data_IF_624003888217
#
_entry.id   IF_624003888217
#
_cell.length_a   1.000
_cell.length_b   1.000
_cell.length_c   1.000
_cell.angle_alpha   90.00
_cell.angle_beta   90.00
_cell.angle_gamma   90.00
#
_symmetry.space_group_name_H-M   'P 1'
#
loop_
_entity.id
_entity.type
_entity.pdbx_description
1 polymer ?
#
# COMPACT_ATOMS: atom_id res chain seq x y z
N UNK A 1 24.54 45.79 47.89
CA UNK A 1 24.75 46.00 46.21
C UNK A 1 25.72 45.75 45.12
N UNK A 2 26.87 44.89 45.80
CA UNK A 2 27.90 44.68 44.72
C UNK A 2 27.26 43.25 44.43
N UNK A 3 26.80 42.28 45.79
CA UNK A 3 26.42 40.85 45.30
C UNK A 3 25.49 40.75 44.94
N UNK A 4 23.80 41.88 44.91
CA UNK A 4 23.15 41.77 44.44
C UNK A 4 23.18 41.74 42.52
N UNK A 5 24.34 42.50 42.12
CA UNK A 5 24.53 42.57 40.29
C UNK A 5 25.14 41.48 40.51
N UNK A 6 26.26 40.70 41.14
CA UNK A 6 26.38 39.37 40.52
C UNK A 6 25.26 38.27 40.59
N UNK A 7 24.28 38.05 41.82
CA UNK A 7 23.37 37.43 41.25
C UNK A 7 22.59 37.41 40.38
N UNK A 8 22.09 38.79 39.74
CA UNK A 8 21.69 38.90 39.01
C UNK A 8 22.30 38.98 37.44
N UNK A 9 23.58 39.39 37.25
CA UNK A 9 24.29 38.92 36.28
C UNK A 9 24.47 36.91 36.16
N UNK A 10 24.77 36.32 37.21
CA UNK A 10 24.64 34.98 37.01
C UNK A 10 22.98 34.40 36.48
N UNK A 11 21.79 35.11 36.66
CA UNK A 11 20.58 34.28 36.73
C UNK A 11 20.41 34.78 34.95
N UNK A 12 21.06 35.87 34.30
CA UNK A 12 20.85 36.17 33.24
C UNK A 12 21.90 35.16 32.39
N UNK A 13 22.73 34.60 32.67
CA UNK A 13 23.43 33.47 31.95
C UNK A 13 22.65 32.38 31.81
N UNK A 14 22.02 32.29 33.27
CA UNK A 14 21.74 30.87 32.98
C UNK A 14 20.10 30.90 32.44
N UNK A 15 19.48 32.55 31.90
CA UNK A 15 18.14 32.41 30.56
C UNK A 15 18.66 32.00 29.86
N UNK A 16 20.16 31.81 29.42
CA UNK A 16 20.34 31.82 27.95
C UNK A 16 21.20 30.43 27.86
N UNK A 17 20.79 29.42 28.43
CA UNK A 17 20.86 28.01 28.47
C UNK A 17 19.24 27.60 27.98
N UNK A 18 18.99 27.78 26.82
CA UNK A 18 17.83 26.99 25.95
C UNK A 18 18.53 25.63 25.88
N UNK A 19 18.00 25.09 26.11
CA UNK A 19 17.90 23.38 25.37
C UNK A 19 17.52 23.81 23.78
N UNK A 20 18.49 23.23 22.82
CA UNK A 20 18.08 23.35 21.89
C UNK A 20 16.93 22.29 21.39
N UNK A 21 16.22 22.65 20.61
CA UNK A 21 14.68 22.32 19.61
C UNK A 21 15.54 20.75 19.14
N UNK A 22 16.87 20.58 18.95
CA UNK A 22 17.27 19.32 18.16
C UNK A 22 17.64 18.24 18.82
N UNK A 23 16.71 18.24 20.43
CA UNK A 23 16.93 16.79 21.10
C UNK A 23 15.48 17.04 21.27
N UNK A 24 14.62 17.35 20.75
CA UNK A 24 12.87 17.06 20.83
C UNK A 24 12.53 16.44 19.22
N UNK A 25 13.60 16.90 18.34
CA UNK A 25 13.51 15.44 17.24
C UNK A 25 14.76 14.59 16.88
N UNK A 26 13.72 13.42 17.92
CA UNK A 26 14.43 12.34 17.52
C UNK A 26 13.82 11.51 16.37
N UNK A 27 15.22 11.54 15.25
CA UNK A 27 14.64 10.42 14.11
C UNK A 27 15.35 8.73 14.56
N UNK A 28 14.85 8.57 14.31
CA UNK A 28 15.48 6.86 14.98
C UNK A 28 16.14 6.27 13.57
N UNK A 29 17.60 6.65 13.41
CA UNK A 29 18.29 6.19 11.99
C UNK A 29 18.37 4.70 11.52
N UNK A 30 18.09 4.25 12.89
CA UNK A 30 17.85 2.82 12.13
C UNK A 30 16.98 2.64 11.35
N UNK A 31 15.27 3.74 11.33
CA UNK A 31 14.80 3.31 10.87
C UNK A 31 14.44 4.28 9.75
N UNK A 32 14.04 2.84 8.33
CA UNK A 32 14.11 3.45 7.35
C UNK A 32 12.41 4.26 7.56
N UNK A 33 12.64 5.55 6.25
CA UNK A 33 11.09 6.13 6.18
C UNK A 33 10.80 6.05 4.81
N UNK A 34 9.89 6.15 4.14
CA UNK A 34 9.53 6.69 2.61
C UNK A 34 10.08 7.53 2.12
N UNK A 35 10.42 8.57 2.68
CA UNK A 35 11.52 9.82 2.41
C UNK A 35 13.27 9.53 2.51
N UNK A 36 13.53 8.13 2.82
CA UNK A 36 14.77 7.62 2.85
C UNK A 36 14.97 6.55 2.01
N UNK A 37 13.98 5.78 1.93
CA UNK A 37 13.42 4.31 0.93
C UNK A 37 14.53 4.79 -0.42
N UNK A 38 13.43 5.35 -1.12
CA UNK A 38 13.48 5.28 -3.01
C UNK A 38 14.62 6.12 -3.25
N UNK A 39 16.14 5.40 -3.55
CA UNK A 39 16.78 6.41 -4.10
C UNK A 39 18.17 5.46 -4.69
N UNK A 40 17.71 4.09 -4.89
CA UNK A 40 18.06 3.13 -5.87
C UNK A 40 17.32 2.16 -6.65
N UNK A 41 18.26 1.89 -7.75
CA UNK A 41 17.57 0.91 -8.75
C UNK A 41 16.98 -0.43 -7.90
N UNK A 42 17.72 -0.83 -6.85
CA UNK A 42 17.56 -1.82 -5.61
C UNK A 42 16.09 -1.91 -4.99
N UNK A 43 16.36 -0.55 -4.38
CA UNK A 43 15.32 -0.40 -3.28
C UNK A 43 13.88 -0.13 -4.30
N UNK A 44 13.87 0.22 -5.31
CA UNK A 44 12.83 0.05 -6.33
C UNK A 44 12.61 -1.32 -6.85
N UNK A 45 13.34 -2.41 -6.92
CA UNK A 45 13.55 -3.58 -6.99
C UNK A 45 12.47 -4.46 -5.77
N UNK A 46 12.82 -3.69 -4.49
CA UNK A 46 12.30 -4.29 -3.20
C UNK A 46 11.23 -3.97 -3.17
N UNK A 47 10.83 -2.91 -3.28
CA UNK A 47 9.10 -2.30 -3.66
C UNK A 47 8.51 -3.03 -4.25
N UNK A 48 8.98 -3.50 -5.68
CA UNK A 48 8.03 -4.84 -6.44
C UNK A 48 8.32 -5.66 -6.22
N UNK A 49 9.32 -6.04 -4.57
CA UNK A 49 9.46 -7.63 -4.84
C UNK A 49 8.05 -7.41 -3.26
N UNK A 50 8.13 -6.30 -2.54
CA UNK A 50 7.24 -6.27 -1.38
C UNK A 50 5.87 -6.19 -2.45
N UNK A 51 5.87 -5.64 -3.21
CA UNK A 51 4.09 -5.18 -4.19
C UNK A 51 3.95 -6.74 -4.39
N UNK A 52 4.72 -8.21 -4.64
CA UNK A 52 4.48 -9.35 -4.85
C UNK A 52 4.32 -10.30 -3.67
N UNK A 53 4.57 -9.83 -2.40
CA UNK A 53 4.02 -10.55 -1.22
C UNK A 53 2.70 -10.28 -0.80
N UNK A 54 2.17 -8.79 -1.48
CA UNK A 54 0.76 -8.71 -1.72
C UNK A 54 0.15 -10.24 -2.10
N UNK A 55 0.42 -11.13 -2.78
CA UNK A 55 -0.21 -12.44 -3.37
C UNK A 55 -0.30 -13.47 -2.04
N UNK A 56 0.75 -13.25 -0.94
CA UNK A 56 0.81 -14.16 -0.54
C UNK A 56 0.36 -13.47 1.12
N UNK A 57 -1.14 -12.97 1.19
CA UNK A 57 -1.72 -12.78 2.20
C UNK A 57 -2.82 -14.03 2.57
N UNK A 58 -3.34 -13.54 3.59
CA UNK A 58 -4.54 -14.61 3.81
C UNK A 58 -5.32 -14.20 2.67
N UNK A 59 -6.18 -13.11 2.68
CA UNK A 59 -6.87 -12.55 2.07
C UNK A 59 -6.56 -12.69 0.52
N UNK A 60 -5.54 -13.00 0.00
CA UNK A 60 -5.35 -12.88 -1.09
C UNK A 60 -4.85 -14.95 -1.80
N UNK A 61 -3.86 -14.65 -2.37
CA UNK A 61 -3.68 -16.63 -3.49
C UNK A 61 -3.22 -16.85 -1.84
N UNK A 62 -2.91 -16.78 -0.88
CA UNK A 62 -2.72 -17.78 0.21
C UNK A 62 -3.82 -18.49 0.79
N UNK A 63 -5.10 -18.32 1.02
CA UNK A 63 -6.26 -18.94 1.48
C UNK A 63 -7.51 -18.14 0.68
N UNK A 64 -8.13 -16.76 0.73
CA UNK A 64 -8.98 -16.83 0.89
C UNK A 64 -9.97 -16.39 -0.80
N UNK A 65 -8.88 -15.63 -1.56
CA UNK A 65 -9.19 -15.39 -3.10
C UNK A 65 -9.49 -16.70 -3.53
N UNK A 66 -8.99 -18.07 -3.81
CA UNK A 66 -9.08 -18.91 -4.19
C UNK A 66 -10.72 -19.54 -3.64
N UNK A 67 -11.00 -19.24 -2.43
CA UNK A 67 -11.88 -19.71 -1.60
C UNK A 67 -13.31 -18.91 -1.81
N UNK A 68 -12.82 -17.80 -2.07
CA UNK A 68 -13.97 -16.66 -2.77
C UNK A 68 -14.69 -17.16 -3.88
N UNK A 69 -13.43 -17.59 -5.26
CA UNK A 69 -13.73 -17.79 -6.65
C UNK A 69 -14.42 -19.36 -6.52
N UNK A 70 -13.80 -20.25 -5.72
CA UNK A 70 -14.61 -21.23 -6.33
C UNK A 70 -15.70 -21.76 -5.41
N UNK A 71 -15.32 -21.29 -4.10
CA UNK A 71 -17.02 -21.81 -3.16
C UNK A 71 -18.36 -21.04 -3.51
N UNK A 72 -17.93 -20.19 -5.09
CA UNK A 72 -19.45 -19.11 -5.02
C UNK A 72 -19.43 -20.06 -6.53
N UNK A 73 -18.94 -20.79 -6.88
CA UNK A 73 -19.44 -21.88 -8.11
C UNK A 73 -20.12 -22.77 -7.24
N UNK A 74 -20.81 -24.00 -8.86
CA UNK A 74 -21.38 -25.29 -7.93
C UNK A 74 -20.48 -26.16 -8.41
N UNK A 75 -18.81 -26.27 -8.11
CA UNK A 75 -18.12 -27.22 -8.62
C UNK A 75 -17.54 -27.48 -7.13
N UNK A 76 -18.00 -27.34 -6.47
CA UNK A 76 -16.91 -27.04 -4.91
C UNK A 76 -18.65 -26.76 -3.64
N UNK A 77 -18.43 -27.81 -2.28
CA UNK A 77 -18.91 -27.84 -1.52
C UNK A 77 -17.69 -27.37 -0.31
N UNK A 78 -17.86 -26.29 0.96
CA UNK A 78 -17.00 -26.56 2.14
C UNK A 78 -17.88 -27.50 2.76
N UNK A 79 -17.37 -28.39 3.81
CA UNK A 79 -17.72 -29.12 4.56
C UNK A 79 -17.17 -28.81 6.48
N UNK A 80 -16.49 -27.23 6.17
CA UNK A 80 -15.91 -27.06 7.40
C UNK A 80 -16.45 -26.81 8.49
N UNK A 81 -16.95 -26.82 9.51
CA UNK A 81 -17.53 -26.07 10.72
C UNK A 81 -17.46 -24.68 10.96
N UNK A 82 -16.40 -24.43 9.66
CA UNK A 82 -16.80 -22.37 10.07
C UNK A 82 -17.33 -21.87 9.14
N UNK A 83 -18.12 -21.55 9.62
CA UNK A 83 -19.50 -20.90 8.66
C UNK A 83 -19.40 -20.26 8.07
N UNK A 84 -18.18 -19.27 8.12
CA UNK A 84 -17.64 -18.27 6.70
C UNK A 84 -17.51 -18.85 5.66
N UNK A 85 -16.91 -20.56 5.79
CA UNK A 85 -16.73 -21.00 4.33
C UNK A 85 -17.83 -21.58 3.45
N UNK A 86 -18.90 -22.32 4.68
CA UNK A 86 -20.05 -22.85 4.31
C UNK A 86 -21.02 -21.97 3.52
N UNK A 87 -21.07 -20.48 4.02
CA UNK A 87 -22.21 -19.44 3.82
C UNK A 87 -21.22 -18.55 2.44
N UNK A 88 -19.80 -19.03 2.29
CA UNK A 88 -19.69 -18.63 0.79
C UNK A 88 -20.12 -19.02 -0.54
N UNK A 89 -20.17 -20.15 -0.66
CA UNK A 89 -20.96 -21.09 -1.40
C UNK A 89 -22.38 -20.57 -1.40
N UNK A 90 -22.94 -20.96 -0.19
CA UNK A 90 -24.47 -20.57 -0.17
C UNK A 90 -25.22 -19.36 -0.49
N UNK A 91 -24.26 -18.14 -0.08
CA UNK A 91 -24.27 -17.16 -0.68
C UNK A 91 -25.04 -15.85 0.91
N UNK A 92 -24.84 -16.45 1.72
CA UNK A 92 -25.41 -16.20 3.45
C UNK A 92 -24.72 -15.34 3.96
N UNK A 93 -23.22 -14.96 3.37
CA UNK A 93 -22.39 -13.64 4.04
C UNK A 93 -23.07 -12.49 4.42
N UNK A 94 -22.71 -11.75 5.51
CA UNK A 94 -23.29 -10.81 5.75
C UNK A 94 -21.78 -9.88 5.24
N UNK A 95 -22.02 -8.55 5.22
CA UNK A 95 -21.22 -7.72 4.47
C UNK A 95 -19.92 -7.39 5.47
N UNK A 96 -19.91 -7.69 6.98
CA UNK A 96 -19.07 -7.35 7.87
C UNK A 96 -18.50 -8.74 8.16
N UNK A 97 -18.49 -10.15 7.38
CA UNK A 97 -18.06 -11.17 7.25
C UNK A 97 -16.21 -10.71 7.11
N UNK A 98 -15.27 -11.49 8.00
CA UNK A 98 -13.84 -11.80 8.42
C UNK A 98 -12.94 -11.93 7.22
N UNK A 99 -13.71 -12.41 6.05
CA UNK A 99 -13.55 -12.78 4.91
C UNK A 99 -13.52 -11.58 3.36
N UNK A 100 -14.53 -11.02 4.08
CA UNK A 100 -14.58 -9.75 2.95
C UNK A 100 -13.57 -8.33 3.05
N UNK A 101 -13.28 -8.79 4.94
CA UNK A 101 -12.37 -7.50 5.44
C UNK A 101 -10.87 -7.74 4.49
N UNK A 102 -10.34 -9.46 5.03
CA UNK A 102 -9.06 -9.93 4.83
C UNK A 102 -8.92 -9.70 3.14
N UNK A 103 -9.79 -10.35 1.90
CA UNK A 103 -9.75 -9.53 0.89
C UNK A 103 -9.64 -8.64 0.08
N UNK A 104 -10.48 -6.98 0.88
CA UNK A 104 -10.33 -5.57 0.82
C UNK A 104 -9.08 -5.45 1.10
N UNK A 105 -8.95 -5.20 2.39
CA UNK A 105 -7.30 -4.63 2.67
C UNK A 105 -6.26 -5.71 2.37
N UNK A 106 -6.11 -6.69 1.97
CA UNK A 106 -5.32 -7.80 1.15
C UNK A 106 -4.98 -7.13 -0.13
N UNK A 107 -5.93 -6.88 -0.73
CA UNK A 107 -5.68 -6.34 -2.23
C UNK A 107 -5.42 -4.82 -2.26
N UNK A 108 -5.97 -4.02 -1.85
CA UNK A 108 -6.01 -2.75 -1.25
C UNK A 108 -3.98 -3.06 -0.97
N UNK A 109 -3.72 -3.73 -0.12
CA UNK A 109 -2.48 -3.66 0.08
C UNK A 109 -1.49 -3.93 -0.71
N UNK A 110 -2.10 -4.60 -1.64
CA UNK A 110 -1.07 -4.59 -2.91
C UNK A 110 -1.18 -3.37 -4.03
N UNK A 111 -2.24 -2.52 -3.86
CA UNK A 111 -2.41 -1.28 -4.93
C UNK A 111 -1.79 0.01 -4.23
N UNK A 112 -1.79 -0.41 -2.98
CA UNK A 112 -0.58 0.53 -2.23
C UNK A 112 0.51 0.83 -2.71
N UNK A 113 1.20 -0.78 -2.53
CA UNK A 113 2.62 -0.82 -2.34
C UNK A 113 3.19 -0.77 -4.41
N UNK A 114 2.17 -1.15 -5.20
CA UNK A 114 2.45 -1.04 -6.32
C UNK A 114 2.47 0.19 -7.13
N UNK A 115 0.95 1.44 -6.21
CA UNK A 115 1.43 3.31 -6.62
C UNK A 115 2.59 3.07 -5.93
N UNK A 116 3.14 3.11 -4.80
CA UNK A 116 4.70 3.89 -4.29
C UNK A 116 5.53 3.49 -5.15
N UNK A 117 6.25 2.21 -5.46
CA UNK A 117 6.43 2.15 -6.79
C UNK A 117 6.39 3.00 -8.06
N UNK A 118 5.23 2.69 -8.48
CA UNK A 118 5.08 3.63 -9.59
C UNK A 118 5.36 5.00 -9.56
N UNK A 119 5.17 5.62 -8.41
CA UNK A 119 5.41 7.16 -8.71
C UNK A 119 6.93 7.07 -8.14
N UNK A 120 7.62 6.30 -7.25
CA UNK A 120 9.34 6.84 -7.06
C UNK A 120 9.68 5.99 -8.11
N UNK A 121 9.27 5.33 -8.91
CA UNK A 121 10.50 4.92 -9.89
C UNK A 121 10.77 5.71 -10.99
N UNK A 122 10.15 6.78 -11.08
CA UNK A 122 10.55 8.21 -12.13
C UNK A 122 11.00 9.31 -11.10
N UNK A 123 11.43 8.56 -9.88
CA UNK A 123 12.18 9.71 -9.56
C UNK A 123 14.45 9.42 -9.19
N UNK A 124 14.38 7.96 -9.37
CA UNK A 124 15.50 7.21 -9.96
C UNK A 124 16.20 7.11 -11.07
N UNK A 125 17.25 7.22 -10.95
CA UNK A 125 18.04 7.03 -12.79
C UNK A 125 18.13 5.84 -12.46
N UNK A 126 17.88 5.07 -13.84
CA UNK A 126 18.59 3.60 -13.72
C UNK A 126 19.43 3.64 -15.04
N UNK A 127 20.81 2.72 -14.10
CA UNK A 127 21.82 2.54 -15.62
C UNK A 127 21.25 1.28 -16.82
N UNK A 128 20.37 0.40 -16.26
CA UNK A 128 19.74 -0.65 -16.73
C UNK A 128 18.49 0.11 -17.35
N UNK A 129 18.15 0.69 -18.60
CA UNK A 129 16.71 0.97 -19.21
C UNK A 129 15.88 -0.29 -19.21
N UNK A 130 16.55 -1.31 -18.77
CA UNK A 130 15.35 -2.95 -19.55
C UNK A 130 15.32 -2.78 -17.78
N UNK A 131 15.95 -2.98 -17.13
CA UNK A 131 15.58 -3.27 -15.90
C UNK A 131 14.46 -1.75 -15.31
N UNK A 132 14.56 -0.83 -15.69
CA UNK A 132 13.45 0.16 -15.20
C UNK A 132 12.05 0.00 -15.82
N UNK A 133 12.05 -0.61 -17.25
CA UNK A 133 11.09 -1.08 -17.93
C UNK A 133 10.54 -2.10 -17.23
N UNK A 134 11.13 -2.82 -16.91
CA UNK A 134 10.11 -4.48 -16.47
C UNK A 134 9.86 -4.05 -14.89
N UNK A 135 10.96 -3.42 -13.68
CA UNK A 135 10.09 -2.80 -12.33
C UNK A 135 8.66 -2.17 -12.69
N UNK A 136 8.44 -0.97 -13.80
CA UNK A 136 7.55 -0.48 -14.08
C UNK A 136 6.57 -1.22 -14.41
N UNK A 137 6.59 -1.98 -15.43
CA UNK A 137 5.69 -3.04 -16.31
C UNK A 137 5.00 -3.98 -14.95
N UNK A 138 5.93 -4.45 -14.45
CA UNK A 138 5.52 -5.71 -13.21
C UNK A 138 4.24 -4.81 -11.75
N UNK A 139 5.11 -3.82 -11.84
CA UNK A 139 4.03 -2.86 -10.73
C UNK A 139 2.76 -2.48 -11.28
N UNK A 140 2.89 -2.22 -12.33
CA UNK A 140 1.70 -1.67 -12.94
C UNK A 140 0.71 -2.83 -13.32
N UNK A 141 1.61 -3.91 -14.01
CA UNK A 141 0.42 -5.19 -14.02
C UNK A 141 -0.10 -5.19 -12.72
N UNK A 142 0.71 -5.61 -11.56
CA UNK A 142 0.18 -5.48 -10.39
C UNK A 142 -0.82 -4.86 -9.96
N UNK A 143 -1.02 -3.64 -9.94
CA UNK A 143 -1.62 -2.73 -9.83
C UNK A 143 -2.75 -3.39 -10.37
N UNK A 144 -3.06 -3.60 -11.84
CA UNK A 144 -3.95 -3.78 -12.36
C UNK A 144 -4.43 -5.21 -12.14
N UNK A 145 -3.67 -5.98 -11.89
CA UNK A 145 -4.16 -7.47 -11.69
C UNK A 145 -5.29 -7.02 -9.93
N UNK A 146 -4.65 -6.48 -8.83
CA UNK A 146 -5.26 -6.09 -7.95
C UNK A 146 -6.57 -5.75 -8.02
N UNK A 147 -6.69 -4.26 -8.96
CA UNK A 147 -7.93 -3.81 -9.08
C UNK A 147 -8.99 -4.75 -9.89
N UNK A 148 -8.59 -5.20 -10.53
CA UNK A 148 -9.45 -6.65 -11.43
C UNK A 148 -10.19 -7.46 -10.37
N UNK A 149 -9.59 -8.03 -9.46
CA UNK A 149 -10.10 -9.09 -8.61
C UNK A 149 -10.74 -7.57 -7.40
N UNK A 150 -10.50 -6.57 -7.16
CA UNK A 150 -11.53 -6.09 -6.34
C UNK A 150 -12.36 -5.70 -7.15
N UNK A 151 -12.44 -5.20 -8.35
CA UNK A 151 -13.99 -4.87 -9.13
C UNK A 151 -14.94 -6.31 -9.18
N UNK A 152 -14.09 -7.21 -9.08
CA UNK A 152 -14.96 -8.61 -9.49
C UNK A 152 -15.79 -8.81 -8.15
N UNK A 153 -15.32 -8.50 -6.89
CA UNK A 153 -15.81 -9.03 -5.57
C UNK A 153 -16.12 -8.28 -4.99
N UNK A 154 -16.33 -6.47 -5.48
CA UNK A 154 -17.13 -5.30 -4.84
C UNK A 154 -18.22 -4.46 -5.60
N UNK A 155 -17.68 -4.79 -6.83
CA UNK A 155 -18.38 -3.51 -8.24
C UNK A 155 -18.03 -2.69 -7.90
N UNK A 156 -18.35 -1.80 -6.87
CA UNK A 156 -18.25 -0.19 -6.66
C UNK A 156 -16.73 -0.64 -5.81
N UNK A 157 -15.63 0.30 -6.12
CA UNK A 157 -14.50 0.57 -5.06
C UNK A 157 -14.15 1.94 -5.50
N UNK A 158 -13.35 2.50 -4.42
CA UNK A 158 -12.27 3.00 -4.73
C UNK A 158 -10.89 3.42 -5.38
N UNK A 159 -10.82 4.42 -6.49
CA UNK A 159 -9.71 4.29 -7.50
C UNK A 159 -8.94 4.90 -6.69
N UNK A 160 -7.36 4.91 -6.09
CA UNK A 160 -6.44 5.25 -5.53
C UNK A 160 -5.27 4.88 -6.03
N UNK A 161 -4.76 5.54 -7.29
CA UNK A 161 -3.65 5.89 -8.12
C UNK A 161 -2.23 6.12 -8.10
N UNK A 162 -2.68 6.99 -7.04
CA UNK A 162 -1.13 7.52 -6.26
C UNK A 162 -1.06 7.41 -4.96
N UNK A 163 0.14 7.41 -4.19
CA UNK A 163 0.59 7.32 -2.65
C UNK A 163 -0.17 8.55 -1.78
N UNK A 164 -0.72 8.18 -0.61
CA UNK A 164 -1.66 9.21 -0.05
C UNK A 164 -0.51 10.15 0.84
N UNK A 165 -0.76 11.61 0.73
CA UNK A 165 0.11 12.16 1.29
C UNK A 165 -0.49 12.67 2.85
N UNK A 166 -1.69 12.81 2.88
CA UNK A 166 -2.52 13.41 4.26
C UNK A 166 -3.55 12.40 4.37
N UNK A 167 -3.96 12.35 5.75
CA UNK A 167 -5.34 11.17 5.84
C UNK A 167 -6.41 11.89 5.37
N UNK A 168 -6.72 13.01 5.45
CA UNK A 168 -7.65 13.36 4.33
C UNK A 168 -8.07 12.61 3.35
N UNK A 169 -7.31 12.32 2.44
CA UNK A 169 -7.15 11.18 1.61
C UNK A 169 -7.69 9.96 1.40
N UNK A 170 -7.38 9.52 2.68
CA UNK A 170 -8.27 8.28 2.98
C UNK A 170 -9.66 7.90 2.84
N UNK A 171 -10.57 9.15 2.36
CA UNK A 171 -11.88 8.86 2.45
C UNK A 171 -12.55 8.88 0.84
N UNK A 172 -11.55 8.32 0.39
CA UNK A 172 -11.91 8.72 -1.40
C UNK A 172 -13.43 7.74 -1.22
N UNK A 173 -14.18 8.33 -2.42
CA UNK A 173 -15.65 7.81 -2.93
C UNK A 173 -15.91 6.58 -3.77
N UNK A 174 -16.53 5.66 -3.67
CA UNK A 174 -16.23 4.54 -4.95
C UNK A 174 -16.67 5.36 -5.82
N UNK A 175 -15.54 4.74 -6.98
CA UNK A 175 -16.01 4.88 -8.48
C UNK A 175 -16.96 3.67 -9.15
N UNK A 176 -17.35 3.62 -10.00
CA UNK A 176 -18.26 2.66 -10.92
C UNK A 176 -16.75 1.81 -11.93
N UNK A 177 -17.68 0.79 -11.50
CA UNK A 177 -17.02 -0.61 -12.38
C UNK A 177 -16.13 0.04 -13.52
N UNK A 178 -16.99 0.74 -14.39
CA UNK A 178 -16.68 1.16 -15.82
C UNK A 178 -15.31 2.33 -15.59
N UNK A 179 -15.15 2.96 -14.45
CA UNK A 179 -14.10 3.52 -14.41
C UNK A 179 -12.79 2.88 -14.44
N UNK A 180 -13.38 1.91 -12.79
CA UNK A 180 -12.19 1.05 -12.35
C UNK A 180 -11.38 0.01 -13.92
N UNK A 181 -12.64 -0.65 -14.20
CA UNK A 181 -12.18 -0.97 -16.07
C UNK A 181 -11.44 -0.36 -16.71
N UNK A 182 -11.40 0.94 -16.54
CA UNK A 182 -10.81 1.94 -17.71
C UNK A 182 -9.31 1.73 -17.09
N UNK A 183 -9.29 2.02 -15.71
CA UNK A 183 -8.24 2.07 -15.05
C UNK A 183 -7.14 0.36 -15.24
N UNK A 184 -7.78 -0.60 -14.90
CA UNK A 184 -7.33 -1.72 -15.27
C UNK A 184 -6.52 -1.91 -16.46
N UNK A 185 -7.18 -1.80 -17.28
CA UNK A 185 -6.56 -1.52 -19.19
C UNK A 185 -5.49 -0.81 -19.32
N UNK A 186 -5.71 0.55 -18.81
CA UNK A 186 -4.41 1.27 -19.09
C UNK A 186 -3.31 0.49 -18.13
N UNK A 187 -3.42 0.23 -16.82
CA UNK A 187 -2.27 -0.24 -15.94
C UNK A 187 -1.86 -1.98 -16.93
N UNK A 188 -2.98 -2.25 -17.89
CA UNK A 188 -2.34 -3.94 -18.39
C UNK A 188 -1.55 -3.85 -19.87
N UNK A 189 -2.52 -2.11 -20.46
CA UNK A 189 -1.56 -1.70 -21.87
C UNK A 189 -0.48 -1.42 -21.27
N UNK A 190 -0.25 -0.16 -20.69
CA UNK A 190 1.04 0.09 -20.37
C UNK A 190 2.06 -0.80 -19.89
N UNK A 191 2.05 -2.18 -19.08
CA UNK A 191 2.78 -3.01 -18.58
C UNK A 191 3.21 -3.95 -19.70
N UNK A 192 2.30 -4.03 -20.50
CA UNK A 192 3.16 -4.93 -22.06
C UNK A 192 3.20 -4.39 -23.17
N UNK A 193 3.47 -2.96 -23.06
CA UNK A 193 4.59 -2.26 -23.64
C UNK A 193 5.66 -1.63 -23.30
N UNK A 194 6.11 -2.45 -21.73
CA UNK A 194 7.14 -2.44 -21.19
C UNK A 194 8.22 -3.64 -21.02
N UNK A 195 6.97 -4.85 -20.79
CA UNK A 195 7.73 -6.21 -20.14
C UNK A 195 8.17 -6.47 -21.64
N UNK A 196 8.92 -7.77 -21.74
CA UNK A 196 9.55 -8.52 -22.85
C UNK A 196 8.89 -9.43 -23.02
#
# INVERSE_FOLDING_TARGET
MKLLKYIISIAIVLLMVSCSEDWLELSNPNQQTSGTFWKSEHDILKGVNATYQSLNYDGTWLRFAPIALDLRGDDMLSPSPWHVLQNTGTFKLFNNTIMQEWLWVAFYGGVYRANQVITHIEEVEFTDQGMYKRLKGEALFLRGFYYFYLVNFFNHIPLITKPFESSEEYYSAQNTPEEVWAQIIADFSDAAALLP
#
